data_IF_216187941529
#
_entry.id   IF_216187941529
#
_cell.length_a   1.000
_cell.length_b   1.000
_cell.length_c   1.000
_cell.angle_alpha   90.00
_cell.angle_beta   90.00
_cell.angle_gamma   90.00
#
_symmetry.space_group_name_H-M   'P 1'
#
loop_
_entity.id
_entity.type
_entity.pdbx_description
1 polymer ?
#
# COMPACT_ATOMS: atom_id res chain seq x y z
N UNK A 1 -5.59 24.47 28.92
CA UNK A 1 -6.43 22.93 28.06
C UNK A 1 -5.82 23.59 26.72
N UNK A 2 -4.55 23.12 25.79
CA UNK A 2 -4.66 22.81 24.47
C UNK A 2 -5.66 22.37 23.98
N UNK A 3 -6.12 22.79 22.36
CA UNK A 3 -7.34 22.17 21.33
C UNK A 3 -6.28 20.82 20.91
N UNK A 4 -7.08 19.56 20.42
CA UNK A 4 -6.95 18.66 20.27
C UNK A 4 -6.76 19.22 19.03
N UNK A 5 -5.31 18.26 18.46
CA UNK A 5 -4.65 18.51 16.90
C UNK A 5 -6.35 17.58 16.05
N UNK A 6 -6.42 18.37 15.23
CA UNK A 6 -7.40 18.00 14.10
C UNK A 6 -6.42 17.40 13.23
N UNK A 7 -6.75 15.76 12.67
CA UNK A 7 -6.02 15.80 11.62
C UNK A 7 -7.03 15.52 9.83
N UNK A 8 -6.91 16.19 9.07
CA UNK A 8 -7.69 16.53 7.84
C UNK A 8 -6.94 16.17 6.70
N UNK A 9 -6.21 15.83 7.25
CA UNK A 9 -5.70 15.51 5.55
C UNK A 9 -5.10 13.69 6.00
N UNK A 10 -5.59 13.02 5.07
CA UNK A 10 -5.09 11.47 5.18
C UNK A 10 -4.92 10.95 3.37
N UNK A 11 -3.74 10.39 3.42
CA UNK A 11 -2.76 10.30 1.76
C UNK A 11 -2.43 8.67 2.04
N UNK A 12 -2.59 8.29 1.03
CA UNK A 12 -2.45 6.77 0.75
C UNK A 12 -0.86 6.73 0.51
N UNK A 13 -0.18 5.31 0.60
CA UNK A 13 1.10 4.95 0.26
C UNK A 13 1.40 5.77 -0.87
N UNK A 14 0.91 5.59 -2.22
CA UNK A 14 1.48 5.91 -3.51
C UNK A 14 1.46 7.97 -3.57
N UNK A 15 0.60 8.28 -2.85
CA UNK A 15 0.75 9.92 -2.73
C UNK A 15 2.05 9.97 -1.88
N UNK A 16 2.35 9.41 -0.78
CA UNK A 16 3.87 9.95 -0.27
C UNK A 16 4.84 9.44 -1.46
N UNK A 17 4.84 8.49 -1.99
CA UNK A 17 6.08 8.36 -2.70
C UNK A 17 5.97 8.87 -3.96
N UNK A 18 5.21 9.69 -4.45
CA UNK A 18 5.02 10.53 -5.43
C UNK A 18 6.25 11.96 -4.88
N UNK A 19 5.62 12.17 -3.88
CA UNK A 19 6.09 13.06 -3.41
C UNK A 19 7.14 12.88 -2.91
N UNK A 20 8.05 11.56 -2.34
CA UNK A 20 9.25 11.37 -2.16
C UNK A 20 10.25 11.67 -3.40
N UNK A 21 9.47 10.75 -5.27
CA UNK A 21 10.16 10.72 -6.22
C UNK A 21 9.85 12.03 -7.00
N UNK A 22 9.28 13.10 -6.58
CA UNK A 22 9.44 14.72 -6.75
C UNK A 22 10.57 15.01 -6.90
N UNK A 23 11.01 14.89 -5.56
CA UNK A 23 12.19 15.38 -4.91
C UNK A 23 13.94 14.68 -4.84
N UNK A 24 13.54 13.63 -5.83
CA UNK A 24 14.49 12.77 -6.30
C UNK A 24 14.95 11.56 -4.99
N UNK A 25 13.61 11.84 -3.78
CA UNK A 25 14.25 10.55 -3.24
C UNK A 25 13.72 9.23 -3.87
N UNK A 26 14.46 7.90 -3.69
CA UNK A 26 14.19 6.61 -4.23
C UNK A 26 13.12 6.41 -3.53
N UNK A 27 12.43 5.64 -4.54
CA UNK A 27 11.30 4.58 -4.33
C UNK A 27 11.21 3.75 -5.44
N UNK A 28 10.64 2.52 -4.95
CA UNK A 28 10.75 0.93 -6.25
C UNK A 28 9.71 1.30 -7.08
N UNK A 29 10.08 1.15 -8.31
CA UNK A 29 8.65 1.36 -9.49
C UNK A 29 7.94 0.90 -9.29
N UNK A 30 6.76 1.70 -9.37
CA UNK A 30 5.25 1.26 -9.27
C UNK A 30 4.46 1.66 -10.41
N UNK A 31 3.08 1.21 -10.09
CA UNK A 31 1.85 1.30 -10.70
C UNK A 31 0.67 1.28 -9.41
N UNK A 32 -0.46 2.06 -9.39
CA UNK A 32 -1.37 2.50 -9.18
C UNK A 32 -2.70 1.82 -9.92
N UNK A 33 -3.56 0.74 -9.71
CA UNK A 33 -4.43 0.17 -10.62
C UNK A 33 -5.67 0.12 -9.34
N UNK A 34 -6.99 0.26 -10.42
CA UNK A 34 -8.60 0.28 -9.31
C UNK A 34 -8.97 -1.30 -10.32
N UNK A 35 -8.17 -1.88 -11.35
CA UNK A 35 -8.97 -3.29 -12.29
C UNK A 35 -7.57 -4.14 -12.46
N UNK A 36 -8.07 -5.37 -11.87
CA UNK A 36 -6.97 -6.42 -12.24
C UNK A 36 -6.11 -6.71 -13.65
N UNK A 37 -6.83 -5.73 -14.58
CA UNK A 37 -6.20 -5.78 -16.06
C UNK A 37 -4.98 -4.62 -16.13
N UNK A 38 -5.57 -2.86 -14.93
CA UNK A 38 -4.28 -2.45 -15.07
C UNK A 38 -3.55 -2.71 -14.32
N UNK A 39 -3.58 -4.05 -13.54
CA UNK A 39 -2.20 -4.12 -12.29
C UNK A 39 -1.84 -5.15 -13.19
N UNK A 40 -1.94 -6.32 -14.31
CA UNK A 40 -1.45 -6.65 -15.16
C UNK A 40 -0.15 -5.75 -15.87
N UNK A 41 -0.50 -4.91 -16.50
CA UNK A 41 0.01 -4.12 -17.38
C UNK A 41 0.52 -2.89 -16.91
N UNK A 42 0.54 -2.52 -15.46
CA UNK A 42 1.70 -1.93 -14.21
C UNK A 42 2.65 -2.84 -13.78
N UNK A 43 2.46 -4.01 -13.37
CA UNK A 43 3.29 -5.00 -13.12
C UNK A 43 4.35 -5.42 -14.69
N UNK A 44 3.88 -5.45 -15.71
CA UNK A 44 4.70 -5.70 -17.48
C UNK A 44 5.39 -4.24 -17.45
N UNK A 45 5.09 -3.58 -17.61
CA UNK A 45 6.00 -2.09 -17.20
C UNK A 45 6.74 -1.84 -16.09
N UNK A 46 6.41 -2.66 -14.72
CA UNK A 46 7.45 -2.68 -14.32
C UNK A 46 8.81 -3.72 -14.83
N UNK A 47 8.28 -4.65 -15.29
CA UNK A 47 9.19 -5.63 -15.44
C UNK A 47 9.60 -6.56 -14.70
N UNK A 48 10.29 -7.93 -14.74
CA UNK A 48 10.80 -8.80 -13.82
C UNK A 48 10.16 -9.62 -13.88
N UNK A 49 10.52 -10.26 -12.12
CA UNK A 49 10.05 -12.14 -12.04
C UNK A 49 9.28 -11.57 -10.53
N UNK A 50 9.29 -10.34 -9.88
CA UNK A 50 9.41 -10.03 -8.25
C UNK A 50 8.21 -8.82 -8.16
N UNK A 51 7.10 -9.13 -7.83
CA UNK A 51 6.21 -7.86 -7.32
C UNK A 51 5.90 -7.88 -5.79
N UNK A 52 5.32 -7.08 -5.44
CA UNK A 52 4.53 -6.51 -4.39
C UNK A 52 3.10 -6.03 -4.96
N UNK A 53 1.94 -6.48 -4.42
CA UNK A 53 0.87 -5.95 -4.47
C UNK A 53 0.46 -5.57 -3.36
N UNK A 54 0.03 -4.58 -3.44
CA UNK A 54 -0.54 -3.55 -1.34
C UNK A 54 -2.25 -3.16 -1.75
N UNK A 55 -2.71 -3.39 -1.10
CA UNK A 55 -3.91 -2.37 -0.82
C UNK A 55 -3.64 -1.12 -0.50
N UNK A 56 -4.43 -0.48 -0.97
CA UNK A 56 -3.98 1.21 -0.87
C UNK A 56 -5.39 1.62 0.09
N UNK A 57 -5.23 1.05 1.33
CA UNK A 57 -6.50 1.37 2.71
C UNK A 57 -6.15 3.10 3.24
N UNK A 58 -6.63 3.48 4.03
CA UNK A 58 -5.95 4.58 5.18
C UNK A 58 -6.25 3.73 6.52
N UNK A 59 -5.60 3.03 6.76
CA UNK A 59 -5.23 2.01 7.88
C UNK A 59 -3.54 0.96 7.58
N UNK A 60 -2.78 0.96 8.74
CA UNK A 60 -1.65 0.34 9.52
C UNK A 60 -2.32 -1.17 9.34
N UNK A 61 -1.40 -1.91 9.62
CA UNK A 61 -1.03 -3.12 9.77
C UNK A 61 -1.65 -4.57 8.29
N UNK A 62 -2.09 -3.76 7.77
CA UNK A 62 -2.26 -4.44 6.23
C UNK A 62 -1.58 -5.81 5.99
N UNK A 63 -0.21 -6.29 6.48
CA UNK A 63 0.40 -7.47 5.83
C UNK A 63 -0.42 -8.33 6.78
N UNK A 64 -0.99 -7.89 8.15
CA UNK A 64 -1.57 -9.01 9.13
C UNK A 64 -3.11 -8.73 9.17
N UNK A 65 -3.56 -8.23 8.18
CA UNK A 65 -4.89 -8.10 7.70
C UNK A 65 -5.71 -8.88 7.16
N UNK A 66 -6.96 -9.71 6.65
CA UNK A 66 -7.66 -10.31 6.36
C UNK A 66 -8.98 -9.99 4.93
N UNK A 67 -8.79 -10.05 3.83
CA UNK A 67 -9.98 -9.52 3.43
C UNK A 67 -11.35 -10.63 3.91
N UNK A 68 -12.65 -10.15 3.43
CA UNK A 68 -14.15 -10.44 3.73
C UNK A 68 -14.11 -11.39 2.56
N UNK A 69 -13.60 -11.41 1.59
CA UNK A 69 -13.10 -12.57 0.34
C UNK A 69 -12.57 -13.39 0.19
N UNK A 70 -11.57 -13.53 1.33
CA UNK A 70 -10.89 -14.80 2.37
C UNK A 70 -9.68 -14.87 2.05
N UNK A 71 -9.33 -13.89 0.98
CA UNK A 71 -7.17 -13.31 1.16
C UNK A 71 -6.82 -13.14 2.26
N UNK A 72 -5.90 -13.79 3.01
CA UNK A 72 -4.99 -13.71 3.89
C UNK A 72 -3.77 -12.46 3.49
N UNK A 73 -3.62 -11.29 3.97
CA UNK A 73 -2.80 -10.36 4.19
C UNK A 73 -2.92 -9.08 2.94
N UNK A 74 -3.14 -7.66 3.27
CA UNK A 74 -3.18 -6.63 2.44
C UNK A 74 -1.88 -6.52 1.49
N UNK A 75 -0.90 -7.24 2.00
CA UNK A 75 0.51 -7.28 1.20
C UNK A 75 1.03 -8.83 0.20
N UNK A 76 0.62 -9.15 -0.85
CA UNK A 76 0.89 -10.02 -1.40
C UNK A 76 2.20 -10.04 -2.21
N UNK A 77 2.93 -11.06 -2.39
CA UNK A 77 4.90 -11.11 -2.68
C UNK A 77 4.16 -11.88 -3.94
N UNK A 78 4.26 -11.66 -5.19
CA UNK A 78 3.62 -12.53 -6.59
C UNK A 78 4.86 -12.21 -7.26
N UNK A 79 4.65 -13.39 -8.48
CA UNK A 79 6.51 -13.27 -9.62
C UNK A 79 5.64 -13.53 -10.56
N UNK A 80 4.88 -13.37 -10.83
CA UNK A 80 4.52 -12.82 -12.65
C UNK A 80 3.01 -11.74 -12.53
N UNK A 81 3.15 -10.98 -13.31
CA UNK A 81 2.11 -10.10 -14.13
C UNK A 81 0.45 -11.06 -13.25
N UNK A 82 0.41 -12.16 -13.74
CA UNK A 82 -0.79 -12.89 -13.80
C UNK A 82 -1.37 -12.96 -12.67
N UNK A 83 -0.59 -13.57 -11.93
CA UNK A 83 -0.50 -13.52 -10.22
C UNK A 83 -0.85 -12.48 -9.63
N UNK A 84 -0.14 -11.17 -9.81
CA UNK A 84 -0.46 -10.05 -9.26
C UNK A 84 -2.04 -9.38 -9.52
N UNK A 85 -2.44 -9.75 -11.15
CA UNK A 85 -3.79 -9.70 -11.23
C UNK A 85 -4.56 -10.55 -10.22
N UNK A 86 -4.09 -11.74 -10.15
CA UNK A 86 -5.40 -12.92 -9.58
C UNK A 86 -5.23 -12.02 -8.11
N UNK A 87 -4.03 -11.61 -7.57
CA UNK A 87 -4.15 -11.30 -5.71
C UNK A 87 -4.97 -10.06 -6.06
N UNK A 88 -4.78 -9.09 -7.00
CA UNK A 88 -5.39 -7.41 -6.76
C UNK A 88 -6.90 -7.93 -6.73
N UNK A 89 -7.43 -9.28 -7.87
CA UNK A 89 -8.70 -9.09 -7.95
C UNK A 89 -9.22 -10.04 -6.27
N UNK A 90 -8.71 -10.37 -5.62
CA UNK A 90 -9.25 -10.64 -4.32
C UNK A 90 -9.46 -9.59 -3.30
N UNK A 91 -8.55 -8.50 -3.63
CA UNK A 91 -8.24 -7.46 -2.94
C UNK A 91 -9.63 -6.02 -3.65
N UNK A 92 -9.67 -5.96 -4.34
CA UNK A 92 -10.64 -5.21 -5.23
C UNK A 92 -11.73 -5.37 -5.44
N UNK A 93 -12.55 -3.85 -4.66
CA UNK A 93 -13.95 -3.88 -4.24
C UNK A 93 -14.36 -4.99 -2.92
N UNK A 94 -13.07 -5.89 -2.51
CA UNK A 94 -13.66 -5.99 -1.07
C UNK A 94 -12.82 -5.74 0.46
N UNK A 95 -13.34 -5.78 1.43
CA UNK A 95 -13.31 -5.29 2.72
C UNK A 95 -11.90 -5.60 3.53
N UNK A 96 -10.78 -4.92 3.52
CA UNK A 96 -10.02 -5.10 4.29
C UNK A 96 -9.83 -5.09 5.97
N UNK A 97 -10.04 -6.51 6.84
CA UNK A 97 -10.22 -5.66 8.15
C UNK A 97 -8.46 -6.47 8.47
N UNK A 98 -7.86 -4.92 9.49
CA UNK A 98 -6.83 -4.76 10.19
C UNK A 98 -7.12 -4.90 11.77
N UNK A 99 -5.66 -4.53 12.18
CA UNK A 99 -5.95 -4.35 13.77
C UNK A 99 -6.73 -2.83 13.93
N UNK A 100 -6.53 -2.13 13.16
CA UNK A 100 -6.47 -0.13 12.94
C UNK A 100 -7.91 -0.30 12.32
N UNK A 101 -8.46 -0.96 11.88
CA UNK A 101 -10.12 -0.80 10.80
C UNK A 101 -10.84 -1.22 12.11
N UNK A 102 -12.06 -0.69 11.72
CA UNK A 102 -13.24 -1.45 12.41
C UNK A 102 -13.71 -2.62 11.86
N UNK A 103 -14.82 -3.37 12.80
CA UNK A 103 -14.98 -4.61 12.60
C UNK A 103 -15.76 -5.10 10.63
N UNK A 104 -15.69 -4.02 9.93
CA UNK A 104 -16.14 -4.35 9.12
C UNK A 104 -14.89 -4.29 8.06
N UNK A 105 -14.36 -3.70 8.21
CA UNK A 105 -12.72 -3.60 7.39
C UNK A 105 -12.64 -1.86 6.91
N UNK A 106 -11.79 -1.41 5.79
CA UNK A 106 -12.20 -0.60 4.87
C UNK A 106 -12.08 -1.46 3.45
N UNK A 107 -12.77 -0.68 2.60
CA UNK A 107 -12.95 -0.89 1.36
C UNK A 107 -11.47 -0.95 0.70
N UNK A 108 -11.05 -1.74 -0.09
CA UNK A 108 -9.94 -1.87 -0.86
C UNK A 108 -10.52 -1.13 -2.64
N UNK A 109 -10.45 -0.52 -3.02
CA UNK A 109 -10.47 0.32 -4.50
C UNK A 109 -9.35 0.47 -5.16
N UNK A 110 -8.43 0.75 -4.50
CA UNK A 110 -7.11 0.56 -5.17
C UNK A 110 -6.11 -0.29 -4.95
N UNK A 111 -5.16 -0.84 -5.73
CA UNK A 111 -3.80 -1.44 -5.63
C UNK A 111 -2.49 -0.90 -5.69
N UNK A 112 -1.84 -1.04 -5.08
CA UNK A 112 -0.03 -0.48 -5.20
C UNK A 112 0.43 -1.37 -5.87
N UNK A 113 1.13 -2.00 -6.94
CA UNK A 113 2.11 -2.85 -8.01
C UNK A 113 3.30 -2.58 -7.74
N UNK A 114 4.34 -2.68 -6.88
CA UNK A 114 5.40 -2.37 -7.14
C UNK A 114 6.67 -3.66 -7.35
N UNK A 115 8.03 -2.95 -7.83
CA UNK A 115 8.79 -3.51 -8.03
C UNK A 115 9.56 -4.25 -6.49
N UNK A 116 9.31 -5.98 -6.46
CA UNK A 116 10.04 -6.16 -5.11
C UNK A 116 11.84 -6.22 -4.63
N UNK A 117 11.81 -5.22 -3.51
CA UNK A 117 13.46 -4.91 -3.65
C UNK A 117 13.79 -6.25 -2.22
N UNK A 118 15.06 -6.53 -2.76
CA UNK A 118 15.53 -7.55 -1.38
C UNK A 118 16.45 -6.95 -0.25
N UNK A 119 15.76 -6.37 0.51
CA UNK A 119 16.13 -5.71 1.78
C UNK A 119 17.40 -6.55 2.54
N UNK A 120 18.53 -6.15 2.36
CA UNK A 120 19.49 -6.57 3.50
C UNK A 120 19.12 -6.19 5.17
N UNK A 121 18.53 -5.28 5.04
CA UNK A 121 18.37 -4.46 6.24
C UNK A 121 17.28 -3.54 6.49
N UNK A 122 16.19 -3.40 7.35
CA UNK A 122 15.17 -2.60 7.45
C UNK A 122 15.03 -1.56 8.70
N UNK A 123 14.90 -0.04 8.43
CA UNK A 123 14.61 0.55 9.09
C UNK A 123 13.84 1.38 9.59
N UNK A 124 13.42 1.86 11.05
CA UNK A 124 11.76 2.95 11.12
C UNK A 124 13.06 3.97 11.13
N UNK A 125 12.19 5.31 9.97
CA UNK A 125 12.52 6.16 10.31
C UNK A 125 11.27 7.56 10.09
N UNK A 126 11.58 8.78 10.88
CA UNK A 126 10.54 9.78 11.07
C UNK A 126 10.75 10.49 11.12
N UNK A 127 10.61 11.46 10.54
CA UNK A 127 10.82 12.79 10.93
C UNK A 127 9.35 14.01 11.34
N UNK A 128 9.56 14.45 12.66
CA UNK A 128 8.07 15.03 13.09
C UNK A 128 9.05 16.49 13.82
N UNK A 129 7.67 17.18 14.00
CA UNK A 129 7.73 18.53 14.48
C UNK A 129 7.83 18.61 16.11
N UNK A 130 9.17 18.89 16.70
CA UNK A 130 9.08 18.56 18.23
C UNK A 130 8.23 19.81 18.87
N UNK A 131 6.54 19.03 19.52
CA UNK A 131 5.67 20.10 19.51
C UNK A 131 6.80 21.00 21.69
N UNK A 132 7.48 20.19 22.09
CA UNK A 132 8.06 20.92 23.15
C UNK A 132 9.19 21.74 23.01
N UNK A 133 9.83 21.65 22.26
CA UNK A 133 11.24 22.89 21.70
C UNK A 133 10.55 23.76 20.55
N UNK A 134 9.21 23.89 19.91
CA UNK A 134 9.13 24.48 18.79
C UNK A 134 8.11 26.02 19.49
#
# INVERSE_FOLDING_TARGET
MTAPSVRTLMLHEHHGMDLLSKEQIRVPPYGVASTGDEVYEAAKKIGGKDYVVKAQILAGGRGKGYFDSGLQGGVQIVYTPDEAREKASLMLGAHLITKQTTHRGNLCERVLVCKRLFTRREYYFSITLDRKHA
#
